data_IF_192790864295
#
_entry.id   IF_192790864295
#
_cell.length_a   1.000
_cell.length_b   1.000
_cell.length_c   1.000
_cell.angle_alpha   90.00
_cell.angle_beta   90.00
_cell.angle_gamma   90.00
#
_symmetry.space_group_name_H-M   'P 1'
#
loop_
_entity.id
_entity.type
_entity.pdbx_description
1 polymer ?
#
# COMPACT_ATOMS: atom_id res chain seq x y z
N UNK A 1 -12.66 -49.70 -18.60
CA UNK A 1 -11.93 -48.90 -17.23
C UNK A 1 -11.86 -48.01 -16.91
N UNK A 2 -12.08 -46.98 -16.62
CA UNK A 2 -12.19 -45.12 -15.67
C UNK A 2 -11.85 -45.29 -14.17
N UNK A 3 -10.58 -45.09 -13.30
CA UNK A 3 -9.90 -45.15 -12.11
C UNK A 3 -10.62 -43.97 -12.16
N UNK A 4 -11.07 -43.79 -11.22
CA UNK A 4 -11.45 -42.53 -10.28
C UNK A 4 -9.77 -42.34 -9.57
N UNK A 5 -9.28 -40.87 -10.22
CA UNK A 5 -8.77 -40.45 -8.80
C UNK A 5 -9.31 -38.78 -8.28
N UNK A 6 -10.50 -39.66 -7.10
CA UNK A 6 -10.22 -38.53 -5.67
C UNK A 6 -9.23 -38.16 -5.41
N UNK A 7 -8.67 -37.21 -5.47
CA UNK A 7 -7.60 -36.62 -4.56
C UNK A 7 -8.57 -35.08 -3.87
N UNK A 8 -8.68 -35.37 -2.69
CA UNK A 8 -9.11 -34.63 -1.23
C UNK A 8 -7.42 -33.90 -0.98
N UNK A 9 -8.16 -32.98 -1.32
CA UNK A 9 -6.76 -31.64 -0.57
C UNK A 9 -7.53 -31.39 1.05
N UNK A 10 -6.25 -31.43 1.71
CA UNK A 10 -6.80 -31.33 3.34
C UNK A 10 -6.83 -29.87 3.41
N UNK A 11 -8.24 -29.96 3.92
CA UNK A 11 -8.66 -28.73 4.54
C UNK A 11 -7.62 -28.77 6.02
N UNK A 12 -6.74 -27.10 5.72
CA UNK A 12 -6.77 -26.85 7.39
C UNK A 12 -7.50 -26.94 8.08
N UNK A 13 -7.83 -27.65 9.08
CA UNK A 13 -8.70 -27.17 10.37
C UNK A 13 -7.93 -26.37 11.46
N UNK A 14 -8.65 -25.02 11.14
CA UNK A 14 -8.34 -23.78 12.32
C UNK A 14 -9.09 -24.13 13.21
N UNK A 15 -8.25 -24.84 14.61
CA UNK A 15 -8.57 -24.65 15.66
C UNK A 15 -9.13 -23.66 16.39
N UNK A 16 -9.93 -23.38 17.28
CA UNK A 16 -10.85 -22.31 17.93
C UNK A 16 -10.29 -21.79 18.77
N UNK A 17 -9.21 -22.26 19.61
CA UNK A 17 -8.82 -22.56 21.52
C UNK A 17 -7.76 -22.20 21.44
N UNK A 18 -6.96 -21.13 20.64
CA UNK A 18 -5.39 -20.74 21.13
C UNK A 18 -5.33 -19.19 20.70
N UNK A 19 -5.84 -18.10 21.43
CA UNK A 19 -5.28 -17.32 20.87
C UNK A 19 -3.56 -17.27 22.05
N UNK A 20 -3.03 -16.59 21.10
CA UNK A 20 -1.42 -16.47 22.01
C UNK A 20 -1.45 -16.25 22.76
N UNK A 21 -0.81 -16.10 24.20
CA UNK A 21 -0.73 -15.53 25.20
C UNK A 21 0.40 -14.29 24.67
N UNK A 22 0.85 -13.20 24.24
CA UNK A 22 1.39 -12.22 24.10
C UNK A 22 2.17 -11.75 25.50
N UNK A 23 3.45 -12.06 26.36
CA UNK A 23 3.54 -12.04 27.30
C UNK A 23 4.18 -10.68 27.04
N UNK A 24 3.40 -9.34 27.32
CA UNK A 24 3.53 -7.83 27.34
C UNK A 24 5.33 -7.82 28.00
N UNK A 25 5.33 -8.70 28.37
CA UNK A 25 6.80 -8.31 29.24
C UNK A 25 7.82 -8.01 29.23
N UNK A 26 8.10 -8.77 27.49
CA UNK A 26 9.22 -9.12 26.05
C UNK A 26 9.15 -8.26 25.11
N UNK A 27 8.13 -6.98 25.36
CA UNK A 27 8.41 -6.08 24.42
C UNK A 27 9.42 -4.66 24.67
N UNK A 28 10.05 -4.96 23.76
CA UNK A 28 11.06 -3.88 23.90
C UNK A 28 10.27 -2.06 24.32
N UNK A 29 10.42 -1.40 25.20
CA UNK A 29 10.00 0.05 25.72
C UNK A 29 9.37 0.75 24.47
N UNK A 30 8.11 0.37 23.87
CA UNK A 30 7.50 1.28 22.92
C UNK A 30 6.71 2.34 23.80
N UNK A 31 7.59 3.59 23.65
CA UNK A 31 6.79 4.79 23.66
C UNK A 31 5.25 4.33 23.65
N UNK A 32 4.48 5.47 24.36
CA UNK A 32 2.94 4.96 24.83
C UNK A 32 2.14 4.75 23.43
N UNK A 33 1.59 3.46 23.47
CA UNK A 33 0.63 3.35 22.42
C UNK A 33 -0.50 4.14 22.22
N UNK A 34 -0.17 5.36 21.18
CA UNK A 34 -1.55 6.83 21.03
C UNK A 34 -2.66 6.16 20.56
N UNK A 35 -2.78 4.94 20.53
CA UNK A 35 -3.71 4.38 19.31
C UNK A 35 -4.98 3.46 20.21
N UNK A 36 -4.59 3.72 21.48
CA UNK A 36 -5.19 3.12 22.43
C UNK A 36 -5.41 3.70 23.56
N UNK A 37 -7.00 3.38 24.00
CA UNK A 37 -7.64 4.32 25.00
C UNK A 37 -7.01 3.64 26.72
N UNK A 38 -7.72 4.10 27.79
CA UNK A 38 -7.36 3.25 28.77
C UNK A 38 -8.06 1.81 29.16
N UNK A 39 -9.23 1.79 28.62
CA UNK A 39 -9.25 0.35 28.31
C UNK A 39 -8.84 -0.85 27.38
N UNK A 40 -7.64 -0.26 26.60
CA UNK A 40 -6.77 -1.03 25.70
C UNK A 40 -7.83 -1.00 24.26
N UNK A 41 -8.66 0.07 23.82
CA UNK A 41 -9.64 -0.06 22.50
C UNK A 41 -8.80 1.02 21.74
N UNK A 42 -9.27 1.02 20.05
CA UNK A 42 -8.57 1.51 19.73
C UNK A 42 -9.61 2.88 19.55
N UNK A 43 -8.41 4.19 19.38
CA UNK A 43 -9.16 5.42 19.39
C UNK A 43 -8.14 6.22 18.35
N UNK A 44 -8.67 7.21 17.31
CA UNK A 44 -7.85 8.38 16.24
C UNK A 44 -7.13 8.86 17.31
N UNK A 45 -5.78 9.39 17.27
CA UNK A 45 -5.14 10.43 17.75
C UNK A 45 -5.87 11.55 17.61
N UNK A 46 -5.66 12.34 18.92
CA UNK A 46 -6.00 13.65 18.51
C UNK A 46 -5.35 14.30 18.28
N UNK A 47 -5.08 15.30 17.06
CA UNK A 47 -4.12 16.56 16.25
C UNK A 47 -4.74 17.40 16.63
N UNK A 48 -5.55 18.24 17.02
CA UNK A 48 -6.29 19.77 17.08
C UNK A 48 -5.04 20.47 17.81
N UNK A 49 -3.65 20.06 18.63
CA UNK A 49 -3.38 20.78 19.59
C UNK A 49 -1.67 20.92 18.61
N UNK A 50 -1.95 20.01 17.34
CA UNK A 50 -0.77 20.25 16.74
C UNK A 50 -0.45 20.90 15.23
N UNK A 51 0.77 22.16 15.44
CA UNK A 51 0.68 22.74 14.45
C UNK A 51 1.16 22.28 13.29
N UNK A 52 0.35 22.82 12.34
CA UNK A 52 0.21 22.48 10.76
C UNK A 52 1.75 22.91 9.80
N UNK A 53 2.09 21.48 9.60
CA UNK A 53 3.55 21.83 8.66
C UNK A 53 3.54 21.12 7.43
N UNK A 54 4.25 21.49 6.21
CA UNK A 54 4.43 21.28 5.36
C UNK A 54 4.93 19.75 5.29
N UNK A 55 4.28 18.80 4.89
CA UNK A 55 4.18 17.44 5.23
C UNK A 55 4.15 16.19 3.51
N UNK A 56 5.33 16.02 3.32
CA UNK A 56 5.35 15.17 2.19
C UNK A 56 6.25 13.58 2.19
N UNK A 57 5.16 12.68 1.78
CA UNK A 57 5.37 11.11 1.85
C UNK A 57 5.59 11.04 0.34
N UNK A 58 6.62 9.69 0.15
CA UNK A 58 7.03 9.07 -1.15
C UNK A 58 6.86 7.23 -1.01
N UNK A 59 6.05 6.77 -1.58
CA UNK A 59 5.87 5.60 -1.13
C UNK A 59 6.57 4.86 -2.74
N UNK A 60 6.66 3.27 -2.42
CA UNK A 60 7.18 2.49 -3.85
C UNK A 60 6.13 1.49 -3.71
N UNK A 61 5.57 0.69 -4.90
CA UNK A 61 4.91 -0.04 -5.06
C UNK A 61 5.66 -1.20 -6.35
N UNK A 62 5.98 -2.75 -6.32
CA UNK A 62 6.96 -3.34 -7.01
C UNK A 62 5.79 -4.50 -7.94
N UNK A 63 5.47 -4.32 -9.01
CA UNK A 63 4.85 -5.72 -9.55
C UNK A 63 6.16 -6.59 -10.75
N UNK A 64 5.79 -7.55 -10.19
CA UNK A 64 6.72 -8.65 -11.61
C UNK A 64 5.75 -8.97 -11.95
N UNK A 65 5.65 -9.47 -13.61
CA UNK A 65 5.26 -9.83 -14.36
C UNK A 65 5.93 -10.68 -15.83
N UNK A 66 5.58 -10.93 -16.46
CA UNK A 66 6.34 -11.87 -17.81
C UNK A 66 7.03 -10.65 -18.61
N UNK A 67 8.03 -10.50 -19.11
CA UNK A 67 8.37 -9.50 -20.03
C UNK A 67 7.31 -9.24 -20.93
N UNK A 68 6.60 -10.35 -21.69
CA UNK A 68 5.66 -9.71 -22.90
C UNK A 68 4.25 -8.99 -22.62
N UNK A 69 4.12 -9.28 -21.43
CA UNK A 69 2.80 -8.71 -20.40
C UNK A 69 3.49 -6.99 -20.47
N UNK A 70 4.94 -7.13 -19.73
CA UNK A 70 5.42 -5.59 -19.42
C UNK A 70 5.69 -4.73 -21.03
N UNK A 71 5.63 -5.33 -22.23
CA UNK A 71 6.02 -5.09 -23.40
C UNK A 71 4.68 -4.58 -23.63
N UNK A 72 3.17 -5.08 -23.36
CA UNK A 72 2.03 -4.91 -24.11
C UNK A 72 1.72 -3.55 -23.21
N UNK A 73 1.99 -3.20 -22.12
CA UNK A 73 1.68 -1.70 -21.12
C UNK A 73 1.88 -1.23 -21.79
N UNK A 74 3.56 -1.36 -22.27
CA UNK A 74 4.91 -0.08 -22.98
C UNK A 74 3.93 0.62 -24.05
N UNK A 75 3.85 -0.35 -24.86
CA UNK A 75 2.92 -0.51 -26.28
C UNK A 75 1.81 0.09 -26.40
N UNK A 76 0.87 0.22 -25.09
CA UNK A 76 -0.24 0.43 -25.12
C UNK A 76 -1.22 -0.39 -25.59
N UNK A 77 -0.94 -2.13 -25.62
CA UNK A 77 -1.93 -2.84 -26.54
C UNK A 77 -2.72 -3.64 -26.43
N UNK A 78 -2.73 -3.43 -24.27
CA UNK A 78 -3.63 -4.11 -23.80
C UNK A 78 -5.11 -3.94 -24.09
N UNK A 79 -5.96 -4.92 -24.16
CA UNK A 79 -7.15 -4.76 -24.78
C UNK A 79 -8.07 -3.70 -23.73
N UNK A 80 -7.71 -3.63 -22.57
CA UNK A 80 -8.59 -2.54 -21.93
C UNK A 80 -8.36 -1.17 -22.10
N UNK A 81 -7.27 -0.92 -22.63
CA UNK A 81 -6.81 0.96 -22.83
C UNK A 81 -5.27 0.70 -22.32
N UNK A 82 -4.93 2.18 -21.83
CA UNK A 82 -4.14 2.68 -21.16
C UNK A 82 -3.60 2.35 -19.59
N UNK A 83 -3.22 1.08 -19.35
CA UNK A 83 -3.02 0.60 -18.47
C UNK A 83 -2.46 2.00 -16.61
N UNK A 84 -1.19 2.14 -17.33
CA UNK A 84 -0.69 3.12 -16.35
C UNK A 84 -1.60 4.26 -16.19
N UNK A 85 -2.13 5.07 -17.23
CA UNK A 85 -3.33 6.35 -17.15
C UNK A 85 -4.39 5.80 -16.17
N UNK A 86 -5.29 4.40 -16.54
CA UNK A 86 -6.26 4.23 -15.83
C UNK A 86 -5.66 4.30 -13.87
N UNK A 87 -4.05 3.22 -14.29
CA UNK A 87 -3.85 2.90 -12.91
C UNK A 87 -3.47 4.50 -12.08
N UNK A 88 -2.64 5.76 -12.97
CA UNK A 88 -2.36 6.78 -12.10
C UNK A 88 -3.85 7.56 -11.45
N UNK A 89 -4.74 7.49 -12.34
CA UNK A 89 -5.91 7.84 -11.84
C UNK A 89 -6.74 7.12 -10.69
N UNK A 90 -6.65 5.90 -10.51
CA UNK A 90 -7.20 4.86 -9.45
C UNK A 90 -6.35 5.30 -8.49
N UNK A 91 -5.05 5.15 -8.13
CA UNK A 91 -4.17 5.56 -7.35
C UNK A 91 -3.90 7.43 -6.64
N UNK A 92 -4.60 8.33 -7.22
CA UNK A 92 -4.97 9.30 -7.20
C UNK A 92 -6.24 9.48 -6.31
N UNK A 93 -7.46 9.05 -6.68
CA UNK A 93 -8.23 8.55 -6.13
C UNK A 93 -8.41 7.95 -5.04
N UNK A 94 -7.46 6.85 -4.49
CA UNK A 94 -7.56 5.98 -3.29
C UNK A 94 -6.43 6.74 -2.29
N UNK A 95 -5.83 7.62 -3.12
CA UNK A 95 -4.83 8.67 -1.71
C UNK A 95 -6.32 9.82 -1.07
N UNK A 96 -6.96 9.87 -2.15
CA UNK A 96 -7.97 10.82 -1.51
C UNK A 96 -8.82 10.38 -0.34
N UNK A 97 -9.35 9.07 -0.07
CA UNK A 97 -10.13 7.93 0.42
C UNK A 97 -9.57 7.67 1.14
N UNK A 98 -8.00 7.44 1.80
CA UNK A 98 -7.44 6.77 2.31
C UNK A 98 -8.24 6.23 3.57
N UNK A 99 -8.95 7.71 4.55
CA UNK A 99 -9.61 7.60 5.72
C UNK A 99 -10.97 6.71 5.45
N UNK A 100 -11.42 6.60 4.77
CA UNK A 100 -12.89 5.70 4.19
C UNK A 100 -12.42 4.13 4.50
N UNK A 101 -10.97 3.83 4.17
CA UNK A 101 -10.61 2.34 4.68
C UNK A 101 -9.57 1.91 5.32
N UNK A 102 -9.09 3.25 6.21
CA UNK A 102 -8.24 3.12 7.43
C UNK A 102 -8.33 3.39 8.67
N UNK A 103 -9.03 2.66 9.58
CA UNK A 103 -10.12 3.31 10.64
C UNK A 103 -9.51 4.58 11.03
N UNK A 104 -7.87 4.29 11.35
CA UNK A 104 -7.55 5.13 12.62
C UNK A 104 -6.80 6.71 11.68
N UNK A 105 -7.00 6.69 10.42
CA UNK A 105 -5.99 7.48 9.47
C UNK A 105 -7.41 9.00 9.58
N UNK A 106 -6.85 10.16 9.52
CA UNK A 106 -7.35 11.08 9.50
C UNK A 106 -7.80 11.87 8.14
N UNK A 107 -9.15 12.10 7.89
CA UNK A 107 -9.43 12.52 6.69
C UNK A 107 -8.04 14.30 6.38
N UNK A 108 -8.02 13.53 5.33
CA UNK A 108 -6.48 15.25 5.31
C UNK A 108 -6.89 15.37 3.76
N UNK A 109 -6.74 17.48 4.05
CA UNK A 109 -6.70 18.14 2.88
C UNK A 109 -5.36 17.93 1.74
N UNK A 110 -5.09 16.94 0.90
CA UNK A 110 -4.31 17.00 -0.10
C UNK A 110 -3.88 18.17 -0.96
N UNK A 111 -2.58 18.53 -1.08
CA UNK A 111 -2.01 19.71 -1.51
C UNK A 111 -1.67 19.50 -3.03
N UNK A 112 -1.00 17.85 -3.03
CA UNK A 112 -0.61 17.47 -4.37
C UNK A 112 -0.14 16.03 -4.08
N UNK A 113 -0.80 15.62 -5.20
CA UNK A 113 -0.68 13.68 -5.68
C UNK A 113 0.22 13.53 -6.76
N UNK A 114 1.88 12.94 -7.32
CA UNK A 114 1.90 12.59 -8.37
C UNK A 114 2.90 11.04 -8.17
N UNK A 115 2.16 10.46 -9.33
CA UNK A 115 2.57 8.98 -9.73
C UNK A 115 3.21 8.88 -10.77
N UNK A 116 4.39 8.09 -10.70
CA UNK A 116 5.72 7.97 -11.55
C UNK A 116 5.69 5.93 -11.72
N UNK A 117 6.14 5.51 -13.06
CA UNK A 117 5.82 4.60 -12.98
C UNK A 117 7.21 4.78 -13.69
N UNK A 118 7.92 3.80 -13.67
CA UNK A 118 9.37 3.30 -14.30
C UNK A 118 9.23 1.44 -14.50
N UNK A 119 10.50 1.01 -15.29
CA UNK A 119 10.08 -0.80 -15.29
C UNK A 119 11.70 -0.57 -15.51
N UNK A 120 12.18 -2.07 -15.22
CA UNK A 120 13.90 -2.66 -15.39
C UNK A 120 14.22 -3.05 -17.00
N UNK A 121 13.07 -3.16 -17.76
CA UNK A 121 13.31 -3.21 -19.22
C UNK A 121 12.72 -5.18 -19.43
N UNK A 122 12.98 -5.90 -18.49
CA UNK A 122 12.53 -6.91 -18.53
C UNK A 122 10.43 -7.33 -17.79
N UNK A 123 10.77 -7.16 -16.49
CA UNK A 123 9.97 -8.18 -15.48
C UNK A 123 9.56 -7.58 -14.61
N UNK A 124 9.81 -6.35 -14.41
CA UNK A 124 9.31 -5.66 -13.18
C UNK A 124 8.54 -4.05 -13.79
N UNK A 125 7.58 -3.74 -13.20
CA UNK A 125 6.82 -2.51 -13.07
C UNK A 125 6.76 -1.89 -11.78
N UNK A 126 7.70 -0.56 -11.50
CA UNK A 126 7.57 0.66 -10.42
C UNK A 126 6.48 1.16 -10.38
N UNK A 127 5.94 1.25 -9.19
CA UNK A 127 5.43 2.20 -9.37
C UNK A 127 5.49 3.68 -8.04
N UNK A 128 5.62 4.90 -8.47
CA UNK A 128 6.21 5.66 -7.18
C UNK A 128 5.19 6.61 -6.84
N UNK A 129 4.63 6.78 -5.43
CA UNK A 129 3.87 8.12 -5.64
C UNK A 129 4.33 9.21 -4.54
N UNK A 130 4.36 10.22 -4.96
CA UNK A 130 4.57 11.23 -3.60
C UNK A 130 3.48 12.45 -3.39
N UNK A 131 3.12 12.15 -2.50
CA UNK A 131 1.77 12.90 -1.67
C UNK A 131 2.16 14.33 -0.69
N UNK A 132 1.68 15.13 -0.75
CA UNK A 132 1.79 16.15 -0.55
C UNK A 132 0.41 17.22 0.48
N UNK A 133 0.99 17.02 1.87
CA UNK A 133 0.37 18.28 2.44
C UNK A 133 0.39 19.54 3.25
N UNK A 134 -0.26 20.35 3.73
CA UNK A 134 0.16 21.55 5.33
C UNK A 134 -0.83 20.62 6.03
N UNK A 135 -0.74 20.41 7.04
CA UNK A 135 -1.58 19.89 7.99
C UNK A 135 -0.74 19.25 9.45
N UNK A 136 -1.55 19.18 9.86
CA UNK A 136 -0.89 18.56 11.69
C UNK A 136 -0.72 17.24 11.66
N UNK A 137 -0.89 16.15 10.39
CA UNK A 137 -0.32 14.96 10.44
C UNK A 137 0.08 14.42 9.18
N UNK A 138 1.53 13.45 9.00
CA UNK A 138 1.80 12.99 7.99
C UNK A 138 0.78 12.40 6.95
N UNK A 139 1.45 12.17 5.80
CA UNK A 139 0.38 11.19 4.40
C UNK A 139 1.32 10.27 4.31
N UNK A 140 1.74 9.21 4.76
CA UNK A 140 2.84 7.99 4.93
C UNK A 140 1.22 7.28 4.32
N UNK A 141 -0.15 6.85 4.90
CA UNK A 141 -1.04 6.22 4.55
C UNK A 141 -1.41 6.99 2.98
N UNK A 142 -1.59 7.75 2.73
CA UNK A 142 -1.98 8.06 1.70
C UNK A 142 -1.08 7.89 0.36
N UNK A 143 0.09 8.12 0.80
CA UNK A 143 1.02 7.37 -0.17
C UNK A 143 1.02 5.99 -0.30
N UNK A 144 1.26 5.15 0.76
CA UNK A 144 1.05 3.46 0.36
C UNK A 144 -0.59 3.07 -0.12
N UNK A 145 -1.62 4.11 0.45
CA UNK A 145 -2.44 3.71 -0.51
C UNK A 145 -2.50 3.95 -1.92
N UNK A 146 -2.35 5.07 -2.41
CA UNK A 146 -1.76 5.05 -3.74
C UNK A 146 -1.37 4.40 -4.67
N UNK A 147 0.13 4.02 -4.23
CA UNK A 147 1.10 2.88 -5.16
C UNK A 147 -0.12 1.47 -4.76
N UNK A 148 -0.78 1.18 -3.76
CA UNK A 148 -1.28 -0.06 -3.46
C UNK A 148 -2.21 -0.30 -4.05
N UNK A 149 -3.39 0.91 -4.68
CA UNK A 149 -4.61 1.02 -5.77
C UNK A 149 -3.96 1.40 -6.84
N UNK A 150 -2.73 1.90 -7.37
CA UNK A 150 -2.46 1.53 -8.95
C UNK A 150 -2.38 0.26 -8.86
N UNK A 151 -1.34 -0.52 -7.97
CA UNK A 151 -0.96 -1.90 -8.45
C UNK A 151 -2.00 -2.90 -8.95
N UNK A 152 -2.88 -2.99 -7.70
CA UNK A 152 -4.40 -3.48 -8.01
C UNK A 152 -4.69 -3.00 -9.62
N UNK A 153 -4.70 -2.09 -9.80
CA UNK A 153 -5.39 -1.48 -11.06
C UNK A 153 -4.67 -2.19 -11.91
N UNK A 154 -3.16 -2.05 -12.24
CA UNK A 154 -2.49 -2.86 -13.55
C UNK A 154 -2.43 -4.06 -13.44
N UNK A 155 -3.03 -4.86 -12.02
CA UNK A 155 -2.89 -6.22 -12.15
C UNK A 155 -4.35 -6.57 -12.80
N UNK A 156 -5.68 -5.79 -12.32
CA UNK A 156 -6.94 -6.26 -13.12
C UNK A 156 -7.09 -5.80 -14.29
N UNK A 157 -6.11 -4.89 -14.92
CA UNK A 157 -6.01 -4.54 -16.02
C UNK A 157 -5.55 -5.84 -17.18
N UNK A 158 -4.51 -6.40 -16.63
CA UNK A 158 -3.60 -7.20 -17.05
C UNK A 158 -4.34 -8.70 -17.13
N UNK A 159 -4.77 -9.00 -15.88
CA UNK A 159 -5.01 -10.77 -15.47
C UNK A 159 -5.56 -11.31 -16.64
N UNK A 160 -6.32 -10.49 -17.59
CA UNK A 160 -6.90 -11.45 -18.70
C UNK A 160 -5.63 -12.37 -19.58
N UNK A 161 -4.60 -11.54 -19.16
CA UNK A 161 -3.50 -11.91 -20.40
C UNK A 161 -2.27 -12.62 -19.45
N UNK A 162 -2.18 -12.27 -18.23
CA UNK A 162 -1.72 -12.56 -17.06
C UNK A 162 -2.04 -12.93 -15.67
N UNK A 163 -2.18 -14.07 -15.01
CA UNK A 163 -2.62 -14.26 -14.11
C UNK A 163 -1.48 -14.30 -12.41
N UNK A 164 0.02 -14.47 -13.06
CA UNK A 164 0.75 -14.75 -12.65
C UNK A 164 1.15 -13.62 -11.46
N UNK A 165 0.96 -12.44 -12.15
CA UNK A 165 1.77 -11.39 -11.50
C UNK A 165 1.53 -11.53 -10.25
N UNK A 166 2.66 -10.75 -9.69
CA UNK A 166 2.99 -10.72 -8.33
C UNK A 166 3.04 -9.16 -7.91
N UNK A 167 2.37 -8.63 -6.94
CA UNK A 167 2.27 -7.49 -6.42
C UNK A 167 3.31 -7.77 -5.30
N UNK A 168 4.81 -7.58 -5.42
CA UNK A 168 6.05 -7.98 -4.69
C UNK A 168 6.47 -7.39 -3.46
N UNK A 169 6.14 -6.03 -3.42
CA UNK A 169 6.63 -5.09 -2.56
C UNK A 169 5.92 -3.95 -2.62
N UNK A 170 5.08 -3.61 -1.15
CA UNK A 170 4.38 -1.63 -0.98
C UNK A 170 5.40 -1.37 0.15
N UNK A 171 6.15 -0.29 -0.02
CA UNK A 171 7.40 0.35 0.70
C UNK A 171 7.41 2.19 1.10
N UNK A 172 6.96 2.30 2.48
CA UNK A 172 7.24 3.79 2.31
C UNK A 172 8.82 3.92 1.81
N UNK A 173 9.47 5.24 1.26
CA UNK A 173 10.43 5.17 0.67
C UNK A 173 11.28 6.84 0.94
N UNK A 174 9.90 7.55 1.46
CA UNK A 174 10.48 8.64 2.14
C UNK A 174 9.44 9.35 2.94
N UNK A 175 9.44 9.99 4.26
CA UNK A 175 8.93 10.85 4.90
C UNK A 175 9.48 12.15 5.35
N UNK A 176 8.71 13.12 4.90
CA UNK A 176 9.69 14.79 5.43
C UNK A 176 8.61 15.66 5.81
N UNK A 177 9.19 16.58 6.98
CA UNK A 177 7.97 17.37 7.62
C UNK A 177 7.67 16.65 9.46
N UNK A 178 7.37 17.57 10.07
CA UNK A 178 6.65 16.87 11.53
C UNK A 178 7.57 16.91 12.47
N UNK A 179 7.44 16.57 13.59
CA UNK A 179 8.06 16.55 14.85
C UNK A 179 9.07 15.47 15.06
N UNK A 180 8.60 14.25 14.22
CA UNK A 180 9.54 12.67 14.50
C UNK A 180 10.37 12.94 13.26
N UNK A 181 10.80 14.05 12.89
CA UNK A 181 12.58 14.17 11.99
C UNK A 181 11.56 13.61 10.50
N UNK A 182 12.58 13.45 9.51
CA UNK A 182 12.67 12.80 8.13
C UNK A 182 12.86 11.27 8.32
N UNK A 183 12.34 10.51 7.32
CA UNK A 183 12.62 9.39 6.84
C UNK A 183 13.41 9.25 5.57
N UNK A 184 14.05 8.30 5.16
CA UNK A 184 14.28 7.89 3.87
C UNK A 184 15.10 6.50 4.24
N UNK A 185 14.49 5.48 3.48
CA UNK A 185 14.71 4.29 3.50
C UNK A 185 16.15 4.18 2.82
N UNK A 186 17.50 3.30 3.19
CA UNK A 186 18.16 2.89 2.84
C UNK A 186 17.95 1.99 1.72
N UNK A 187 18.19 1.90 0.54
CA UNK A 187 18.00 0.51 -0.30
C UNK A 187 19.13 -0.16 0.51
N UNK A 188 18.53 -1.72 0.58
CA UNK A 188 19.59 -2.69 0.86
C UNK A 188 20.11 -3.86 0.24
#
# INVERSE_FOLDING_TARGET
MISELTGSSPRAKWSSNQKPKIEVSALPDFSPLTHFNEQGRARMVDISDKTETKRTATARSTLIMKSETLDLIKQGKMKKGDVLAVAQVAGIMAAKKTSDWIPMCHPIALTGIDIQFADNGNNELYIEATVRTTGPTGVEMEALTAVSAAALTVYDMCKAVEKDMIISSTLLVLKAGGKNGDFHRQDS
#
